data_IF_332536922051
#
_entry.id   IF_332536922051
#
_cell.length_a   1.000
_cell.length_b   1.000
_cell.length_c   1.000
_cell.angle_alpha   90.00
_cell.angle_beta   90.00
_cell.angle_gamma   90.00
#
_symmetry.space_group_name_H-M   'P 1'
#
loop_
_entity.id
_entity.type
_entity.pdbx_description
1 polymer ?
#
# COMPACT_ATOMS: atom_id res chain seq x y z
N UNK A 1 47.35 36.67 29.72
CA UNK A 1 48.02 35.29 29.01
C UNK A 1 47.16 34.14 29.58
N UNK A 2 46.16 33.85 29.04
CA UNK A 2 45.56 32.12 29.39
C UNK A 2 46.22 31.11 28.94
N UNK A 3 46.31 30.00 29.96
CA UNK A 3 47.59 28.90 29.69
C UNK A 3 46.92 28.18 28.74
N UNK A 4 47.75 27.66 27.69
CA UNK A 4 47.65 27.00 26.36
C UNK A 4 47.73 25.52 26.52
N UNK A 5 48.05 24.87 27.86
CA UNK A 5 48.55 24.08 27.98
C UNK A 5 47.34 23.73 28.84
N UNK A 6 46.04 23.65 29.46
CA UNK A 6 44.99 23.16 29.87
C UNK A 6 43.97 22.75 28.87
N UNK A 7 43.95 23.33 27.75
CA UNK A 7 42.95 23.52 26.58
C UNK A 7 43.44 22.13 25.61
N UNK A 8 44.99 21.73 26.03
CA UNK A 8 45.50 20.83 25.19
C UNK A 8 45.22 19.73 25.91
N UNK A 9 44.83 19.40 26.89
CA UNK A 9 44.59 18.25 27.43
C UNK A 9 43.27 17.98 27.51
N UNK A 10 42.55 19.33 27.74
CA UNK A 10 41.15 18.80 27.67
C UNK A 10 40.74 18.57 26.03
N UNK A 11 41.41 18.57 24.82
CA UNK A 11 41.00 18.03 23.63
C UNK A 11 41.52 16.62 23.62
N UNK A 12 42.64 15.61 24.29
CA UNK A 12 43.04 14.67 24.02
C UNK A 12 42.25 13.92 25.03
N UNK A 13 41.14 14.52 26.36
CA UNK A 13 40.27 13.69 26.95
C UNK A 13 39.38 13.20 26.38
N UNK A 14 39.08 14.63 25.71
CA UNK A 14 38.09 14.28 25.05
C UNK A 14 38.10 13.12 23.32
N UNK A 15 39.11 13.31 22.98
CA UNK A 15 39.47 12.32 22.07
C UNK A 15 39.50 10.75 22.60
N UNK A 16 39.93 10.65 23.57
CA UNK A 16 40.09 9.43 24.21
C UNK A 16 38.85 8.62 24.94
N UNK A 17 38.14 9.83 25.24
CA UNK A 17 36.80 9.73 26.09
C UNK A 17 35.73 9.02 24.53
N UNK A 18 35.81 10.06 23.54
CA UNK A 18 35.40 9.49 22.00
C UNK A 18 35.62 8.25 21.31
N UNK A 19 37.39 8.14 21.53
CA UNK A 19 37.52 6.59 21.32
C UNK A 19 37.29 5.94 21.42
N UNK A 20 36.75 5.43 22.96
CA UNK A 20 36.95 4.72 23.70
C UNK A 20 34.83 4.41 23.96
N UNK A 21 34.62 5.52 23.46
CA UNK A 21 32.74 5.32 23.53
C UNK A 21 31.90 4.75 21.72
N UNK A 22 33.14 5.07 21.20
CA UNK A 22 32.76 5.22 19.37
C UNK A 22 33.27 3.06 19.26
N UNK A 23 33.89 2.85 20.01
CA UNK A 23 34.08 1.62 19.82
C UNK A 23 33.08 0.18 20.14
N UNK A 24 32.30 1.03 20.92
CA UNK A 24 30.91 -0.53 21.66
C UNK A 24 29.66 0.36 20.79
N UNK A 25 29.57 0.91 20.19
CA UNK A 25 28.20 0.81 18.84
C UNK A 25 28.64 0.67 17.75
N UNK A 26 29.47 -0.52 17.35
CA UNK A 26 29.55 -1.14 16.43
C UNK A 26 28.15 -1.89 16.12
N UNK A 27 27.59 -1.28 15.21
CA UNK A 27 26.17 -1.98 14.71
C UNK A 27 25.16 -2.46 15.34
N UNK A 28 24.49 -2.29 16.02
CA UNK A 28 22.87 -2.59 15.33
C UNK A 28 22.03 -1.65 14.50
N UNK A 29 22.87 -1.54 13.44
CA UNK A 29 21.68 -0.61 12.30
C UNK A 29 20.41 -1.64 12.74
N UNK A 30 19.77 -1.52 13.89
CA UNK A 30 17.99 -1.90 14.11
C UNK A 30 17.33 -1.67 12.49
N UNK A 31 17.03 -2.55 11.39
CA UNK A 31 16.53 -2.29 10.46
C UNK A 31 15.03 -2.14 10.77
N UNK A 32 15.17 -0.78 11.14
CA UNK A 32 13.41 -0.34 11.30
C UNK A 32 12.91 0.48 11.01
N UNK A 33 11.67 -0.78 10.50
CA UNK A 33 10.54 -0.31 9.40
C UNK A 33 9.15 -0.21 10.43
N UNK A 34 8.85 1.20 9.86
CA UNK A 34 7.35 1.65 10.52
C UNK A 34 6.20 2.12 9.37
N UNK A 35 5.08 1.41 9.24
CA UNK A 35 4.60 1.54 8.46
C UNK A 35 3.11 2.65 9.32
N UNK A 36 2.78 3.37 8.91
CA UNK A 36 1.72 4.87 8.90
C UNK A 36 0.26 4.13 8.17
N UNK A 37 -0.67 3.64 8.53
CA UNK A 37 -1.59 3.42 7.47
C UNK A 37 -2.71 3.09 8.63
N UNK A 38 -4.43 2.93 7.42
CA UNK A 38 -5.57 2.72 7.94
C UNK A 38 -5.77 1.37 7.68
N UNK A 39 -6.41 0.42 8.58
CA UNK A 39 -7.05 -0.81 8.70
C UNK A 39 -7.80 -1.30 6.79
N UNK A 40 -8.56 -0.16 7.03
CA UNK A 40 -9.48 -0.23 5.46
C UNK A 40 -8.76 -0.12 4.05
N UNK A 41 -8.01 0.82 4.11
CA UNK A 41 -6.74 1.14 2.99
C UNK A 41 -6.18 -0.13 1.60
N UNK A 42 -6.69 0.04 0.80
CA UNK A 42 -6.64 -0.57 -0.05
C UNK A 42 -4.43 -0.32 -0.42
N UNK A 43 -4.76 0.79 -0.46
CA UNK A 43 -3.29 1.66 -0.72
C UNK A 43 -2.30 1.21 -0.10
N UNK A 44 -2.90 0.83 1.58
CA UNK A 44 -2.10 -0.08 2.39
C UNK A 44 -1.52 -1.24 2.67
N UNK A 45 -2.75 -1.79 2.12
CA UNK A 45 -3.26 -3.32 2.10
C UNK A 45 -1.81 -3.35 0.65
N UNK A 46 -1.47 -2.70 -0.08
CA UNK A 46 -0.42 -3.03 -1.19
C UNK A 46 1.06 -3.34 -0.08
N UNK A 47 1.59 -2.26 0.47
CA UNK A 47 2.62 -2.19 1.42
C UNK A 47 2.59 -3.49 2.32
N UNK A 48 1.43 -3.76 3.13
CA UNK A 48 1.75 -4.90 4.02
C UNK A 48 1.64 -6.31 3.26
N UNK A 49 1.11 -6.61 2.21
CA UNK A 49 1.60 -7.72 1.25
C UNK A 49 2.77 -7.71 0.94
N UNK A 50 3.69 -6.07 0.46
CA UNK A 50 4.87 -6.14 -0.36
C UNK A 50 5.52 -6.80 0.75
N UNK A 51 6.00 -6.36 2.22
CA UNK A 51 6.47 -5.93 3.39
C UNK A 51 6.46 -7.37 3.28
N UNK A 52 4.98 -8.61 3.72
CA UNK A 52 4.84 -9.57 4.30
C UNK A 52 5.70 -10.85 3.14
N UNK A 53 5.46 -10.48 1.61
CA UNK A 53 6.35 -11.55 0.75
C UNK A 53 7.69 -10.94 1.31
N UNK A 54 8.19 -10.00 1.24
CA UNK A 54 9.49 -9.83 1.72
C UNK A 54 10.21 -10.44 2.89
N UNK A 55 9.23 -11.00 4.03
CA UNK A 55 9.08 -11.53 4.91
C UNK A 55 9.95 -10.36 6.40
N UNK A 56 9.55 -9.42 6.23
CA UNK A 56 10.05 -7.93 6.68
C UNK A 56 9.36 -7.67 7.67
N UNK A 57 9.35 -7.52 9.25
CA UNK A 57 9.25 -7.35 10.51
C UNK A 57 8.77 -5.54 10.36
N UNK A 58 7.91 -5.05 10.66
CA UNK A 58 7.58 -3.60 10.92
C UNK A 58 6.92 -3.38 12.08
N UNK A 59 7.12 -2.26 12.47
CA UNK A 59 5.65 -1.04 13.23
C UNK A 59 4.73 -1.20 12.44
N UNK A 60 3.53 -1.56 12.87
CA UNK A 60 2.10 -0.65 11.88
C UNK A 60 1.78 0.34 12.97
N UNK A 61 1.35 1.39 13.02
CA UNK A 61 0.81 2.88 13.06
C UNK A 61 -0.52 3.01 12.60
N UNK A 62 -1.79 2.70 13.33
CA UNK A 62 -3.05 2.97 12.99
C UNK A 62 -3.11 4.58 12.63
N UNK A 63 -3.70 5.18 11.48
CA UNK A 63 -3.90 6.29 11.74
C UNK A 63 -5.08 6.80 11.10
N UNK A 64 -5.73 7.99 11.67
CA UNK A 64 -7.01 8.36 11.34
C UNK A 64 -7.13 9.35 10.66
N UNK A 65 -8.10 8.74 9.73
CA UNK A 65 -8.41 9.65 8.18
C UNK A 65 -8.65 11.10 8.38
N UNK A 66 -9.72 11.77 9.55
CA UNK A 66 -10.17 12.68 9.82
C UNK A 66 -8.95 13.51 10.64
N UNK A 67 -9.31 13.19 11.95
CA UNK A 67 -7.60 13.72 12.81
C UNK A 67 -6.60 13.01 12.27
N UNK A 68 -5.95 13.98 11.57
CA UNK A 68 -4.22 13.42 11.28
C UNK A 68 -3.41 13.67 11.94
N UNK A 69 -2.60 12.53 12.45
CA UNK A 69 -1.16 13.13 13.51
C UNK A 69 -0.12 14.04 13.32
N UNK A 70 0.20 14.38 13.84
CA UNK A 70 1.42 15.28 13.54
C UNK A 70 2.64 14.85 12.99
N UNK A 71 3.09 13.15 13.27
CA UNK A 71 3.52 12.22 12.43
C UNK A 71 3.40 11.82 11.44
N UNK A 72 2.22 11.88 10.94
CA UNK A 72 1.67 11.63 9.36
C UNK A 72 2.13 13.27 8.87
N UNK A 73 1.83 14.08 9.09
CA UNK A 73 1.82 15.10 8.67
C UNK A 73 2.60 15.75 8.32
N UNK A 74 4.25 15.34 9.33
CA UNK A 74 5.46 15.68 9.23
C UNK A 74 6.21 14.42 8.21
N UNK A 75 5.59 13.23 8.33
CA UNK A 75 6.71 12.46 7.29
C UNK A 75 5.87 12.42 5.79
N UNK A 76 4.72 13.19 5.45
CA UNK A 76 3.89 12.89 4.20
C UNK A 76 3.52 14.59 4.13
N UNK A 77 4.41 15.75 4.05
CA UNK A 77 3.75 17.32 4.42
C UNK A 77 2.94 18.27 2.95
N UNK A 78 3.56 16.73 1.90
CA UNK A 78 2.85 17.70 0.59
C UNK A 78 1.74 16.73 0.40
N UNK A 79 0.99 15.91 0.54
CA UNK A 79 -0.38 14.92 0.75
C UNK A 79 -0.82 14.81 2.31
N UNK A 80 -0.19 14.94 3.12
CA UNK A 80 -0.96 14.21 4.22
C UNK A 80 -1.65 12.53 4.42
N UNK A 81 -1.14 12.10 3.38
CA UNK A 81 -2.03 10.76 3.04
C UNK A 81 -0.99 9.47 3.17
N UNK A 82 -1.94 8.51 3.88
CA UNK A 82 -1.30 6.72 4.15
C UNK A 82 -1.68 5.96 2.90
N UNK A 83 -0.81 5.25 2.99
CA UNK A 83 0.15 4.79 3.77
C UNK A 83 1.67 5.66 3.79
N UNK A 84 2.57 5.42 4.62
CA UNK A 84 3.87 6.02 4.52
C UNK A 84 4.78 4.93 5.50
N UNK A 85 5.89 4.41 4.71
CA UNK A 85 6.96 3.40 4.91
C UNK A 85 7.98 4.71 5.37
N UNK A 86 7.92 4.25 6.63
CA UNK A 86 9.21 4.83 6.93
C UNK A 86 10.37 4.05 7.33
N UNK A 87 11.38 3.78 6.92
CA UNK A 87 12.68 3.08 7.22
C UNK A 87 13.75 3.74 7.60
N UNK A 88 14.29 3.61 8.42
CA UNK A 88 15.69 4.32 9.46
C UNK A 88 15.16 5.73 9.53
N UNK A 89 14.09 5.98 9.59
CA UNK A 89 13.81 7.85 10.06
C UNK A 89 13.10 8.22 8.62
N UNK A 90 13.46 7.75 7.74
CA UNK A 90 13.51 8.54 6.35
C UNK A 90 12.30 7.84 5.60
N UNK A 91 11.43 8.76 5.54
CA UNK A 91 9.56 8.58 4.58
C UNK A 91 10.31 8.60 3.11
N UNK A 92 8.94 7.10 2.76
CA UNK A 92 8.58 6.77 1.31
C UNK A 92 7.25 6.90 1.42
N UNK A 93 6.48 8.02 0.38
CA UNK A 93 5.01 8.15 0.11
C UNK A 93 4.92 7.54 -1.15
N UNK A 94 3.14 7.36 -1.10
CA UNK A 94 2.95 6.65 -2.59
C UNK A 94 2.41 5.37 -2.09
N UNK A 95 1.74 4.50 -2.38
CA UNK A 95 1.60 2.61 -2.18
C UNK A 95 2.92 2.47 -3.05
N UNK A 96 2.15 2.60 -4.68
CA UNK A 96 3.14 1.98 -5.62
C UNK A 96 5.19 2.32 -5.64
N UNK A 97 5.16 3.29 -5.33
CA UNK A 97 6.67 3.53 -4.54
C UNK A 97 6.99 3.02 -3.95
N UNK A 98 6.15 2.74 -2.69
CA UNK A 98 6.68 1.86 -1.61
C UNK A 98 6.93 0.82 -1.76
N UNK A 99 6.11 -0.10 -2.68
CA UNK A 99 6.22 -1.30 -2.91
C UNK A 99 7.19 -1.54 -4.30
N UNK A 100 7.48 -0.71 -4.76
CA UNK A 100 8.95 -0.80 -5.80
C UNK A 100 10.12 -0.62 -4.50
N UNK A 101 9.92 0.25 -3.97
CA UNK A 101 11.52 0.77 -3.16
C UNK A 101 11.71 -0.59 -2.23
N UNK A 102 10.56 -1.09 -1.49
CA UNK A 102 10.33 -2.61 -1.13
C UNK A 102 11.13 -3.92 -1.60
N UNK A 103 10.48 -4.13 -3.09
CA UNK A 103 11.41 -4.60 -3.84
C UNK A 103 12.77 -4.19 -4.10
N UNK A 104 13.38 -3.19 -4.01
CA UNK A 104 14.22 -3.03 -4.49
C UNK A 104 15.54 -2.83 -2.98
N UNK A 105 14.91 -2.79 -2.11
CA UNK A 105 15.43 -3.40 -0.86
C UNK A 105 15.67 -4.72 -0.18
N UNK A 106 14.68 -5.08 -0.33
CA UNK A 106 14.68 -6.34 -0.21
C UNK A 106 14.73 -7.75 -1.01
N UNK A 107 15.70 -8.79 -1.31
CA UNK A 107 15.39 -9.32 -2.62
C UNK A 107 14.89 -10.63 -2.78
N UNK A 108 14.37 -11.13 -1.93
CA UNK A 108 13.62 -12.33 -1.59
C UNK A 108 12.48 -12.02 -2.46
N UNK A 109 11.89 -13.01 -3.32
CA UNK A 109 10.61 -13.13 -3.81
C UNK A 109 10.36 -11.90 -4.63
N UNK A 110 11.24 -11.67 -5.91
CA UNK A 110 11.46 -10.77 -6.48
C UNK A 110 9.40 -10.26 -6.96
N UNK A 111 9.26 -8.72 -7.14
CA UNK A 111 7.65 -8.39 -7.30
C UNK A 111 8.00 -7.73 -8.84
N UNK A 112 8.76 -7.06 -9.34
CA UNK A 112 9.23 -7.01 -10.62
C UNK A 112 9.95 -7.42 -11.03
N UNK A 113 9.47 -7.88 -12.67
CA UNK A 113 10.62 -8.45 -13.27
C UNK A 113 11.85 -8.03 -13.82
N UNK A 114 13.19 -8.67 -14.13
CA UNK A 114 14.37 -7.97 -14.19
C UNK A 114 14.37 -7.45 -15.72
N UNK A 115 13.54 -8.20 -16.76
CA UNK A 115 13.40 -7.54 -18.23
C UNK A 115 13.28 -5.84 -18.07
N UNK A 116 13.52 -4.94 -18.48
CA UNK A 116 13.21 -3.59 -19.19
C UNK A 116 11.98 -3.81 -19.34
N UNK A 117 11.35 -3.84 -20.18
CA UNK A 117 10.24 -4.25 -20.79
C UNK A 117 9.15 -5.12 -20.28
N UNK A 118 8.81 -6.14 -19.42
CA UNK A 118 8.25 -6.43 -18.84
C UNK A 118 7.89 -5.56 -17.38
N UNK A 119 9.07 -5.43 -16.88
CA UNK A 119 9.15 -3.97 -15.89
C UNK A 119 8.27 -2.72 -16.17
N UNK A 120 8.33 -2.46 -17.12
CA UNK A 120 7.17 -1.38 -17.91
C UNK A 120 5.98 -1.89 -17.71
N UNK A 121 5.43 -2.76 -18.34
CA UNK A 121 4.26 -3.26 -18.59
C UNK A 121 3.63 -3.56 -17.47
N UNK A 122 4.71 -4.17 -16.61
CA UNK A 122 4.05 -4.51 -14.87
C UNK A 122 3.67 -3.02 -14.34
N UNK A 123 4.46 -1.35 -14.33
CA UNK A 123 4.13 -0.74 -14.13
C UNK A 123 3.26 0.18 -14.69
N UNK A 124 2.74 -0.36 -16.36
CA UNK A 124 1.82 0.29 -16.92
C UNK A 124 0.41 -0.43 -16.28
N UNK A 125 0.18 -1.41 -16.16
CA UNK A 125 -0.70 -2.06 -15.43
C UNK A 125 -0.97 -1.72 -14.15
N UNK A 126 -0.37 -1.94 -13.25
CA UNK A 126 -0.31 -1.04 -11.83
C UNK A 126 -0.66 0.23 -11.61
N UNK A 127 -0.07 1.49 -12.55
CA UNK A 127 -1.04 2.52 -12.84
C UNK A 127 -2.40 1.84 -13.43
N UNK A 128 -2.46 1.40 -14.40
CA UNK A 128 -4.31 1.80 -14.61
C UNK A 128 -4.95 1.08 -13.82
N UNK A 129 -4.23 -0.04 -12.58
CA UNK A 129 -5.62 -0.35 -11.06
C UNK A 129 -5.45 1.25 -10.75
N UNK A 130 -4.51 1.82 -10.29
CA UNK A 130 -4.36 3.40 -9.31
C UNK A 130 -5.98 4.25 -10.34
N UNK A 131 -5.26 4.43 -11.18
CA UNK A 131 -5.74 5.30 -12.16
C UNK A 131 -7.61 4.82 -12.39
N UNK A 132 -7.68 3.54 -12.76
CA UNK A 132 -9.08 3.18 -13.18
C UNK A 132 -9.80 2.67 -11.85
N UNK A 133 -9.47 1.91 -10.68
CA UNK A 133 -9.82 1.11 -10.11
C UNK A 133 -9.62 1.85 -8.10
N UNK A 134 -8.81 2.64 -8.10
CA UNK A 134 -8.72 3.46 -6.84
C UNK A 134 -9.11 4.38 -7.08
N UNK A 135 -8.90 5.64 -8.14
CA UNK A 135 -9.18 6.42 -7.91
C UNK A 135 -10.67 7.19 -8.03
N UNK A 136 -11.26 8.02 -7.91
CA UNK A 136 -12.47 8.53 -8.24
C UNK A 136 -13.86 7.97 -8.81
N UNK A 137 -13.32 7.17 -9.73
CA UNK A 137 -14.79 6.19 -10.58
C UNK A 137 -14.94 4.48 -9.35
N UNK A 138 -13.48 4.14 -8.26
CA UNK A 138 -14.16 2.94 -7.78
C UNK A 138 -15.00 3.10 -6.16
N UNK A 139 -14.88 4.82 -6.23
CA UNK A 139 -15.60 5.56 -5.22
C UNK A 139 -16.88 5.84 -5.54
N UNK A 140 -17.18 6.06 -6.94
CA UNK A 140 -18.58 6.20 -7.29
C UNK A 140 -19.55 5.13 -7.55
N UNK A 141 -19.07 3.89 -7.73
CA UNK A 141 -19.53 2.64 -7.48
C UNK A 141 -20.80 2.43 -6.05
N UNK A 142 -20.29 2.92 -4.81
CA UNK A 142 -21.04 3.03 -3.80
C UNK A 142 -21.52 4.29 -3.55
N UNK A 143 -20.97 5.25 -3.91
CA UNK A 143 -21.64 6.85 -3.01
C UNK A 143 -22.51 7.12 -4.48
N UNK A 144 -22.61 7.06 -5.59
CA UNK A 144 -23.49 8.02 -6.75
C UNK A 144 -24.87 6.66 -6.72
N UNK A 145 -25.36 7.24 -7.21
CA UNK A 145 -26.94 7.37 -7.74
C UNK A 145 -27.63 7.39 -9.19
N UNK A 146 -28.28 6.42 -9.82
CA UNK A 146 -29.38 6.71 -10.88
C UNK A 146 -27.90 6.25 -11.86
N UNK A 147 -28.45 7.72 -13.00
CA UNK A 147 -27.90 7.06 -14.37
C UNK A 147 -25.66 7.35 -13.87
N UNK A 148 -25.36 8.19 -13.37
CA UNK A 148 -24.34 7.83 -12.98
C UNK A 148 -23.83 6.66 -11.89
N UNK A 149 -24.34 6.17 -11.60
CA UNK A 149 -24.57 4.82 -10.78
C UNK A 149 -23.97 3.70 -11.99
N UNK A 150 -24.56 3.38 -12.62
CA UNK A 150 -24.87 2.65 -13.90
C UNK A 150 -23.74 2.84 -14.65
N UNK A 151 -23.13 4.16 -14.91
CA UNK A 151 -22.23 4.63 -15.79
C UNK A 151 -20.95 3.86 -14.81
N UNK A 152 -20.67 4.12 -13.88
CA UNK A 152 -20.08 4.09 -12.81
C UNK A 152 -19.96 2.53 -12.70
N UNK A 153 -20.61 1.39 -12.47
CA UNK A 153 -20.92 0.41 -12.46
C UNK A 153 -20.39 -0.81 -13.81
N UNK A 154 -21.03 0.25 -15.55
CA UNK A 154 -20.47 0.06 -16.39
C UNK A 154 -18.48 0.11 -17.14
N UNK A 155 -18.36 1.47 -16.56
CA UNK A 155 -16.90 1.95 -16.77
C UNK A 155 -16.38 0.84 -16.01
N UNK A 156 -16.29 0.37 -14.66
CA UNK A 156 -15.56 -0.70 -13.62
C UNK A 156 -15.33 -1.95 -14.24
N UNK A 157 -16.89 -2.95 -14.65
CA UNK A 157 -16.61 -3.92 -15.04
C UNK A 157 -15.53 -3.82 -16.52
N UNK A 158 -15.99 -2.65 -17.38
CA UNK A 158 -14.80 -2.57 -18.39
C UNK A 158 -13.47 -3.21 -18.19
N UNK A 159 -13.19 -1.87 -17.03
CA UNK A 159 -11.92 -1.99 -16.66
C UNK A 159 -11.66 -3.68 -15.97
N UNK A 160 -12.37 -4.42 -15.30
CA UNK A 160 -11.50 -5.53 -14.75
C UNK A 160 -11.97 -6.56 -15.81
N UNK A 161 -12.22 -6.38 -17.01
CA UNK A 161 -12.67 -7.03 -18.40
C UNK A 161 -11.13 -7.03 -19.10
N UNK A 162 -10.58 -5.80 -19.25
CA UNK A 162 -9.31 -5.61 -19.16
C UNK A 162 -8.51 -6.13 -18.39
N UNK A 163 -8.22 -5.98 -17.15
CA UNK A 163 -7.35 -6.56 -16.53
C UNK A 163 -7.53 -8.04 -16.73
N UNK A 164 -9.01 -8.31 -16.96
CA UNK A 164 -8.91 -10.49 -16.57
C UNK A 164 -8.14 -10.79 -18.27
N UNK A 165 -8.61 -10.31 -19.68
CA UNK A 165 -7.67 -10.12 -20.41
C UNK A 165 -6.27 -10.13 -20.50
N UNK A 166 -5.69 -9.31 -19.78
CA UNK A 166 -4.78 -9.43 -19.53
C UNK A 166 -3.81 -10.17 -18.81
N UNK A 167 -4.13 -10.90 -17.36
CA UNK A 167 -4.21 -11.99 -16.50
C UNK A 167 -4.27 -13.10 -17.60
N UNK A 168 -5.00 -13.10 -18.38
CA UNK A 168 -5.02 -14.33 -19.94
C UNK A 168 -5.27 -15.82 -19.49
N UNK A 169 -4.41 -16.61 -19.30
CA UNK A 169 -4.19 -17.73 -18.58
C UNK A 169 -3.07 -17.64 -17.11
N UNK A 170 -2.64 -16.83 -16.96
CA UNK A 170 -1.32 -16.65 -16.15
C UNK A 170 -1.84 -17.13 -14.54
N UNK A 171 -1.65 -17.74 -14.46
CA UNK A 171 -2.06 -18.35 -12.70
C UNK A 171 -2.01 -16.65 -11.84
N UNK A 172 -0.98 -15.31 -11.76
CA UNK A 172 -0.43 -14.42 -11.94
C UNK A 172 -0.28 -13.76 -12.65
N UNK A 173 -0.51 -12.24 -12.06
CA UNK A 173 -0.20 -11.22 -13.38
C UNK A 173 1.53 -10.85 -13.03
N UNK A 174 1.75 -11.61 -11.88
CA UNK A 174 3.26 -11.65 -12.68
C UNK A 174 4.29 -13.15 -13.00
N UNK A 175 3.11 -13.85 -13.28
CA UNK A 175 3.35 -14.90 -14.41
C UNK A 175 3.38 -16.36 -13.17
N UNK A 176 4.24 -16.98 -12.57
CA UNK A 176 3.86 -18.19 -11.73
C UNK A 176 3.69 -17.67 -10.62
N UNK A 177 4.02 -16.67 -10.26
CA UNK A 177 4.50 -15.97 -8.46
C UNK A 177 3.55 -14.64 -8.32
N UNK A 178 3.33 -14.18 -6.98
CA UNK A 178 2.71 -13.01 -7.04
C UNK A 178 3.51 -11.67 -7.72
N UNK A 179 3.26 -10.86 -8.71
CA UNK A 179 3.96 -9.69 -8.69
C UNK A 179 3.25 -8.68 -8.61
N UNK A 180 4.15 -7.38 -8.73
CA UNK A 180 3.98 -6.17 -8.92
C UNK A 180 2.60 -5.68 -9.46
N UNK A 181 1.53 -5.88 -10.12
CA UNK A 181 0.07 -5.91 -10.44
C UNK A 181 -0.38 -6.50 -9.34
N UNK A 182 -0.34 -7.61 -9.09
CA UNK A 182 -0.76 -8.90 -8.30
C UNK A 182 -0.80 -7.96 -7.28
N UNK A 183 -0.24 -7.36 -6.41
CA UNK A 183 0.27 -6.50 -5.12
C UNK A 183 -0.40 -5.30 -5.06
N UNK A 184 -1.00 -4.56 -6.33
CA UNK A 184 -1.59 -3.44 -6.71
C UNK A 184 -3.22 -3.62 -6.60
N UNK A 185 -3.51 -4.82 -7.36
CA UNK A 185 -5.10 -4.89 -7.39
C UNK A 185 -5.71 -5.85 -6.14
N UNK A 186 -5.14 -7.06 -6.03
CA UNK A 186 -5.94 -7.73 -4.40
C UNK A 186 -6.33 -7.34 -3.44
N UNK A 187 -5.35 -6.35 -2.88
CA UNK A 187 -6.30 -5.01 -2.07
C UNK A 187 -8.35 -4.95 -2.33
N UNK A 188 -8.15 -4.50 -3.88
CA UNK A 188 -9.42 -3.83 -3.79
C UNK A 188 -10.71 -5.58 -4.06
N UNK A 189 -9.74 -6.35 -3.78
CA UNK A 189 -10.78 -8.19 -3.50
C UNK A 189 -11.80 -7.79 -1.99
N UNK A 190 -11.23 -7.22 -1.28
CA UNK A 190 -11.85 -7.10 -0.22
C UNK A 190 -13.21 -6.04 0.29
N UNK A 191 -12.93 -5.83 -1.03
CA UNK A 191 -14.05 -4.07 -1.18
C UNK A 191 -15.22 -5.22 -2.22
N UNK A 192 -14.93 -5.65 -2.74
CA UNK A 192 -15.53 -6.47 -4.05
C UNK A 192 -17.29 -6.77 -3.33
N UNK A 193 -17.11 -7.54 -2.17
CA UNK A 193 -18.66 -7.51 -1.75
C UNK A 193 -19.80 -6.42 -0.94
N UNK A 194 -18.33 -5.20 -0.83
CA UNK A 194 -19.25 -4.03 -0.57
C UNK A 194 -19.85 -3.06 -2.19
N UNK A 195 -19.05 -3.41 -2.75
CA UNK A 195 -19.79 -2.70 -4.17
C UNK A 195 -20.45 -3.75 -5.14
N UNK A 196 -20.44 -4.73 -4.99
CA UNK A 196 -21.68 -5.66 -5.41
C UNK A 196 -23.23 -5.64 -4.56
N UNK A 197 -22.71 -5.44 -3.23
CA UNK A 197 -24.51 -5.54 -2.49
C UNK A 197 -24.45 -4.45 -2.57
N UNK A 198 -23.67 -2.79 -2.30
CA UNK A 198 -24.19 -1.86 -2.47
C UNK A 198 -24.62 -1.08 -3.52
N UNK A 199 -24.76 -1.82 -5.39
CA UNK A 199 -24.59 -1.53 -6.25
C UNK A 199 -25.44 -2.39 -6.65
N UNK A 200 -25.80 -3.31 -6.30
CA UNK A 200 -26.80 -4.83 -7.07
C UNK A 200 -25.74 -5.27 -8.45
N UNK A 201 -24.91 -5.68 -8.40
CA UNK A 201 -24.21 -6.50 -9.63
C UNK A 201 -23.43 -7.44 -9.00
N UNK A 202 -22.74 -8.50 -9.97
CA UNK A 202 -22.07 -9.51 -9.90
C UNK A 202 -20.71 -9.14 -10.73
N UNK A 203 -19.44 -9.24 -10.05
CA UNK A 203 -18.10 -9.22 -10.64
C UNK A 203 -17.90 -10.96 -11.05
N UNK A 204 -18.43 -11.85 -10.46
CA UNK A 204 -17.86 -12.95 -10.86
C UNK A 204 -19.14 -13.21 -12.38
N UNK A 205 -19.89 -13.03 -12.28
CA UNK A 205 -20.61 -12.88 -13.90
C UNK A 205 -19.92 -12.18 -14.88
N UNK A 206 -19.36 -11.17 -14.58
CA UNK A 206 -18.68 -10.93 -15.49
C UNK A 206 -17.13 -11.07 -15.97
N UNK A 207 -16.78 -11.30 -14.46
CA UNK A 207 -15.08 -11.58 -14.06
C UNK A 207 -14.88 -12.83 -14.00
N UNK A 208 -15.23 -14.00 -14.58
CA UNK A 208 -14.90 -15.21 -13.33
C UNK A 208 -13.39 -15.68 -13.27
N UNK A 209 -12.88 -14.93 -14.14
CA UNK A 209 -11.28 -15.87 -14.29
C UNK A 209 -10.44 -15.24 -13.26
N UNK A 210 -10.97 -13.65 -13.30
CA UNK A 210 -10.34 -12.67 -12.28
C UNK A 210 -10.98 -13.04 -11.10
N UNK A 211 -12.14 -13.39 -10.43
CA UNK A 211 -12.44 -14.03 -9.52
C UNK A 211 -12.23 -15.04 -8.63
N UNK A 212 -11.18 -16.28 -9.88
CA UNK A 212 -10.71 -16.96 -9.87
C UNK A 212 -9.19 -16.87 -9.28
N UNK A 213 -8.35 -16.11 -9.72
CA UNK A 213 -7.01 -14.92 -8.94
C UNK A 213 -7.49 -14.34 -8.19
N UNK A 214 -8.38 -13.94 -7.58
CA UNK A 214 -8.67 -13.73 -5.81
C UNK A 214 -8.75 -14.49 -5.25
N UNK A 215 -9.23 -16.11 -5.59
CA UNK A 215 -9.38 -16.78 -4.55
C UNK A 215 -7.90 -17.45 -4.58
N UNK A 216 -7.44 -17.16 -5.37
CA UNK A 216 -5.92 -18.16 -5.57
C UNK A 216 -5.15 -16.89 -4.85
N UNK A 217 -4.83 -15.57 -4.99
CA UNK A 217 -3.99 -15.05 -4.07
C UNK A 217 -4.92 -14.94 -2.70
N UNK A 218 -5.51 -15.20 -2.88
CA UNK A 218 -5.97 -15.47 -0.74
C UNK A 218 -5.74 -17.00 -0.12
N UNK A 219 -4.75 -17.61 -0.74
CA UNK A 219 -4.48 -18.77 -0.59
C UNK A 219 -3.07 -18.67 0.01
N UNK A 220 -2.86 -17.13 -0.28
CA UNK A 220 -1.15 -16.73 0.22
C UNK A 220 -0.97 -16.01 1.35
N UNK A 221 -0.52 -16.06 2.50
CA UNK A 221 -0.44 -15.98 4.03
C UNK A 221 -0.71 -14.55 3.67
N UNK A 222 0.67 -13.95 3.08
CA UNK A 222 1.07 -12.29 2.93
C UNK A 222 -0.15 -11.53 2.66
N UNK A 223 -1.18 -12.53 1.85
CA UNK A 223 -2.79 -11.78 1.27
C UNK A 223 -3.75 -11.40 2.31
N UNK A 224 -3.75 -13.16 2.55
CA UNK A 224 -4.67 -13.20 3.75
C UNK A 224 -4.58 -12.89 5.42
N UNK A 225 -3.77 -12.53 5.74
CA UNK A 225 -3.49 -12.19 6.98
C UNK A 225 -3.27 -10.38 6.70
N UNK A 226 -3.06 -9.87 5.28
CA UNK A 226 -3.22 -8.24 4.96
C UNK A 226 -4.19 -7.74 4.66
N UNK A 227 -5.05 -8.35 3.98
CA UNK A 227 -6.81 -7.57 3.81
C UNK A 227 -7.51 -7.76 4.85
N UNK A 228 -8.40 -6.85 4.83
CA UNK A 228 -9.36 -6.63 5.99
C UNK A 228 -10.71 -7.29 5.40
N UNK A 229 -11.29 -7.79 6.78
CA UNK A 229 -12.41 -8.45 6.79
C UNK A 229 -13.82 -7.70 5.94
N UNK A 230 -14.02 -8.52 4.67
CA UNK A 230 -15.08 -7.83 3.49
C UNK A 230 -16.23 -7.31 4.39
N UNK A 231 -16.81 -7.99 5.30
CA UNK A 231 -18.23 -7.47 6.07
C UNK A 231 -17.40 -6.26 7.00
N UNK A 232 -16.60 -6.00 7.69
CA UNK A 232 -16.09 -5.01 8.09
C UNK A 232 -15.73 -3.96 7.26
N UNK A 233 -15.17 -3.98 5.97
CA UNK A 233 -15.26 -3.31 4.86
C UNK A 233 -16.71 -2.82 4.29
N UNK A 234 -17.75 -3.54 4.04
CA UNK A 234 -19.16 -3.26 3.96
C UNK A 234 -19.87 -2.61 4.83
N UNK A 235 -19.63 -2.71 6.23
CA UNK A 235 -19.74 -1.73 7.15
C UNK A 235 -19.43 -0.54 7.57
N UNK A 236 -18.24 -0.53 6.84
CA UNK A 236 -17.38 0.60 6.82
C UNK A 236 -17.91 1.84 5.73
N UNK A 237 -17.98 1.37 4.63
CA UNK A 237 -18.83 1.81 3.27
C UNK A 237 -20.01 2.45 3.61
N UNK A 238 -20.75 1.60 4.10
CA UNK A 238 -22.28 2.08 4.45
C UNK A 238 -21.83 3.33 5.32
N UNK A 239 -21.34 3.36 6.46
CA UNK A 239 -20.97 4.05 7.45
C UNK A 239 -20.49 5.74 6.47
N UNK A 240 -19.48 5.86 5.20
CA UNK A 240 -18.55 6.43 4.62
C UNK A 240 -19.85 7.08 3.65
N UNK A 241 -21.02 6.12 3.20
CA UNK A 241 -21.62 6.66 2.18
C UNK A 241 -22.89 7.42 3.01
N UNK A 242 -23.70 7.46 4.28
CA UNK A 242 -24.26 8.04 5.26
C UNK A 242 -23.44 9.44 4.82
N UNK A 243 -22.11 9.56 5.55
CA UNK A 243 -21.28 10.68 5.78
C UNK A 243 -21.10 11.34 4.61
N UNK A 244 -21.43 10.74 3.04
CA UNK A 244 -21.14 11.73 2.13
C UNK A 244 -22.16 12.06 1.73
N UNK A 245 -23.53 11.22 1.55
CA UNK A 245 -25.43 11.85 1.35
C UNK A 245 -25.34 13.23 2.41
N UNK A 246 -24.76 13.28 3.27
CA UNK A 246 -25.27 14.32 4.37
C UNK A 246 -24.06 15.84 4.22
N UNK A 247 -23.24 15.52 3.63
CA UNK A 247 -22.25 16.40 3.31
C UNK A 247 -22.74 17.11 2.01
N UNK A 248 -23.23 16.21 1.16
CA UNK A 248 -23.81 17.04 0.05
C UNK A 248 -25.05 17.75 0.43
N UNK A 249 -25.99 17.50 1.14
CA UNK A 249 -27.09 18.13 1.36
C UNK A 249 -27.23 19.84 2.57
N UNK A 250 -25.56 20.03 2.41
CA UNK A 250 -25.49 21.28 3.35
C UNK A 250 -24.36 22.12 2.38
#
# INVERSE_FOLDING_TARGET
MQDTTQVKERREIFKTFLGTAFFITSTMDNDQVTLLDFWASPAGMRVRIALAEKGVKYEYKEQSLRNKSALLLGMNPVHGKIPVLIHNGKPICESLIIVQYIDETWKQSPLLPSDPYERAQSMFWADFVDQKIFDLKGKMIWTAEGEEEEAAKKDFIDCLKLLEGELGAKPYFGGETLGFVDVALVPFYCWFHAYETMANFSIEAACPKLIAWCKRCMQKDSVSKSLADPQKIYSFAMKLRKIYRLSEQV
#
